data_IF_695926645699
#
_entry.id   IF_695926645699
#
_cell.length_a   1.000
_cell.length_b   1.000
_cell.length_c   1.000
_cell.angle_alpha   90.00
_cell.angle_beta   90.00
_cell.angle_gamma   90.00
#
_symmetry.space_group_name_H-M   'P 1'
#
loop_
_entity.id
_entity.type
_entity.pdbx_description
1 polymer ?
#
# COMPACT_ATOMS: atom_id res chain seq x y z
N UNK A 1 -8.11 -6.78 11.43
CA UNK A 1 -8.89 -8.27 12.26
C UNK A 1 -8.72 -9.09 13.19
N UNK A 2 -10.10 -9.00 14.46
CA UNK A 2 -9.31 -9.57 15.32
C UNK A 2 -9.80 -11.24 15.33
N UNK A 3 -9.96 -12.03 16.27
CA UNK A 3 -9.56 -13.56 16.15
C UNK A 3 -11.20 -14.03 15.64
N UNK A 4 -12.10 -13.20 15.26
CA UNK A 4 -13.12 -13.68 15.05
C UNK A 4 -14.02 -12.95 13.36
N UNK A 5 -13.39 -12.16 13.09
CA UNK A 5 -14.36 -11.00 12.85
C UNK A 5 -14.31 -11.48 10.93
N UNK A 6 -15.61 -10.66 10.52
CA UNK A 6 -15.66 -10.57 9.17
C UNK A 6 -15.23 -9.13 9.05
N UNK A 7 -14.96 -8.66 7.33
CA UNK A 7 -14.99 -7.17 7.63
C UNK A 7 -15.44 -6.75 5.54
N UNK A 8 -16.51 -6.05 5.92
CA UNK A 8 -16.80 -5.59 4.49
C UNK A 8 -15.63 -4.34 4.21
N UNK A 9 -14.82 -4.12 3.02
CA UNK A 9 -14.03 -3.23 2.71
C UNK A 9 -14.63 -2.93 1.42
N UNK A 10 -14.81 -1.84 0.84
CA UNK A 10 -15.38 -1.14 -0.22
C UNK A 10 -14.25 0.10 -0.56
N UNK A 11 -13.73 0.43 -1.96
CA UNK A 11 -12.81 0.82 -2.35
C UNK A 11 -13.60 1.84 -3.35
N UNK A 12 -13.37 3.22 -3.20
CA UNK A 12 -14.21 3.82 -3.68
C UNK A 12 -13.31 5.08 -4.61
N UNK A 13 -13.22 5.36 -6.07
CA UNK A 13 -12.41 5.83 -6.80
C UNK A 13 -13.61 7.13 -7.47
N UNK A 14 -12.38 8.34 -7.08
CA UNK A 14 -12.79 9.40 -7.80
C UNK A 14 -12.90 9.83 -9.59
N UNK A 15 -13.67 10.55 -10.04
CA UNK A 15 -13.72 10.70 -11.74
C UNK A 15 -13.16 12.20 -11.35
N UNK A 16 -11.84 12.00 -12.48
CA UNK A 16 -10.87 13.73 -12.46
C UNK A 16 -11.08 14.18 -11.06
N UNK A 17 -10.54 14.02 -10.13
CA UNK A 17 -10.49 13.90 -9.26
C UNK A 17 -10.09 15.59 -8.48
N UNK A 18 -8.85 15.70 -9.33
CA UNK A 18 -7.81 17.05 -9.43
C UNK A 18 -9.08 18.35 -10.34
N UNK A 19 -9.67 17.98 -11.44
CA UNK A 19 -9.93 18.66 -12.54
C UNK A 19 -11.64 19.01 -11.20
N UNK A 20 -12.33 18.59 -10.36
CA UNK A 20 -13.29 19.17 -10.17
C UNK A 20 -13.25 19.77 -8.66
N UNK A 21 -11.96 20.34 -8.21
CA UNK A 21 -12.17 20.93 -6.98
C UNK A 21 -12.98 22.10 -7.23
N UNK A 22 -13.40 23.02 -6.65
CA UNK A 22 -13.93 23.61 -6.68
C UNK A 22 -13.36 24.90 -5.55
N UNK A 23 -12.94 26.42 -6.56
CA UNK A 23 -11.94 27.45 -6.06
C UNK A 23 -12.79 27.93 -4.62
N UNK A 24 -14.10 28.15 -4.80
CA UNK A 24 -14.71 28.89 -3.78
C UNK A 24 -14.57 28.12 -2.31
N UNK A 25 -15.03 27.19 -2.63
CA UNK A 25 -14.99 25.78 -1.48
C UNK A 25 -13.56 25.61 -0.93
N UNK A 26 -13.02 25.41 -2.24
CA UNK A 26 -11.32 25.29 -1.50
C UNK A 26 -10.84 26.54 -0.55
N UNK A 27 -10.74 27.97 -1.34
CA UNK A 27 -10.55 28.63 -0.39
C UNK A 27 -11.20 29.27 1.20
N UNK A 28 -12.12 28.88 0.99
CA UNK A 28 -13.12 28.98 1.98
C UNK A 28 -12.43 27.79 3.24
N UNK A 29 -12.34 27.02 2.81
CA UNK A 29 -11.65 26.06 3.84
C UNK A 29 -10.14 26.10 4.31
N UNK A 30 -9.56 26.76 3.50
CA UNK A 30 -7.91 27.40 3.78
C UNK A 30 -8.03 27.87 5.12
N UNK A 31 -9.40 28.82 4.84
CA UNK A 31 -9.19 30.32 5.79
C UNK A 31 -9.91 29.73 6.92
N UNK A 32 -11.35 28.79 6.97
CA UNK A 32 -11.90 28.17 8.00
C UNK A 32 -11.34 26.81 8.81
N UNK A 33 -10.90 26.32 8.37
CA UNK A 33 -10.55 24.92 8.91
C UNK A 33 -8.87 24.97 9.43
N UNK A 34 -8.29 25.26 8.38
CA UNK A 34 -6.25 25.84 8.34
C UNK A 34 -5.96 27.26 8.91
N UNK A 35 -7.04 28.04 8.86
CA UNK A 35 -6.83 29.52 9.31
C UNK A 35 -5.78 30.29 8.17
N UNK A 36 -5.47 29.85 7.15
CA UNK A 36 -5.05 30.60 6.03
C UNK A 36 -5.33 31.51 5.76
N UNK A 37 -4.79 32.93 6.22
CA UNK A 37 -6.48 34.21 5.89
C UNK A 37 -4.66 35.24 5.35
N UNK A 38 -4.92 36.78 5.03
CA UNK A 38 -4.30 37.73 4.45
C UNK A 38 -3.45 36.98 3.22
N UNK A 39 -1.98 37.80 3.35
CA UNK A 39 -1.24 37.46 1.88
C UNK A 39 -1.73 36.09 1.54
N UNK A 40 -0.87 34.83 2.26
CA UNK A 40 -1.05 33.88 1.92
C UNK A 40 -2.13 32.97 1.35
N UNK A 41 -3.40 33.77 1.83
CA UNK A 41 -4.74 33.38 1.13
C UNK A 41 -5.06 33.54 -0.40
N UNK A 42 -4.34 35.66 -0.35
CA UNK A 42 -4.74 36.12 -1.64
C UNK A 42 -3.70 35.36 -2.55
N UNK A 43 -2.54 34.57 -1.83
CA UNK A 43 -1.55 33.85 -3.01
C UNK A 43 -1.87 32.34 -4.07
N UNK A 44 -2.78 31.55 -2.78
CA UNK A 44 -3.42 31.21 -3.34
C UNK A 44 -4.56 31.32 -4.54
N UNK A 45 -5.25 31.98 -4.13
CA UNK A 45 -6.02 32.59 -4.62
C UNK A 45 -6.01 32.73 -6.03
N UNK A 46 -4.62 33.59 -6.13
CA UNK A 46 -4.30 33.97 -7.27
C UNK A 46 -3.85 32.90 -8.39
N UNK A 47 -3.15 32.08 -7.70
CA UNK A 47 -2.92 30.71 -7.62
C UNK A 47 -3.70 29.88 -8.69
N UNK A 48 -4.65 30.04 -7.96
CA UNK A 48 -6.23 29.16 -8.85
C UNK A 48 -7.08 30.22 -9.78
N UNK A 49 -7.03 31.09 -9.90
CA UNK A 49 -8.24 32.08 -10.61
C UNK A 49 -7.92 32.66 -11.91
N UNK A 50 -8.30 32.70 -12.83
CA UNK A 50 -7.75 33.60 -14.05
C UNK A 50 -7.11 32.29 -14.73
N UNK A 51 -7.41 31.29 -14.66
CA UNK A 51 -6.32 29.96 -15.78
C UNK A 51 -7.36 29.68 -16.79
N UNK A 52 -6.40 29.51 -18.10
CA UNK A 52 -6.81 29.19 -18.99
C UNK A 52 -6.38 27.86 -19.51
N UNK A 53 -7.02 26.78 -20.28
CA UNK A 53 -5.90 25.94 -20.93
C UNK A 53 -6.47 25.60 -22.22
N UNK A 54 -5.51 25.12 -23.09
CA UNK A 54 -5.77 25.00 -24.44
C UNK A 54 -5.45 23.76 -25.09
N UNK A 55 -5.81 22.84 -26.26
CA UNK A 55 -5.00 21.35 -25.93
C UNK A 55 -4.54 21.43 -27.71
N UNK A 56 -3.31 21.27 -28.00
CA UNK A 56 -2.46 20.97 -28.82
C UNK A 56 -2.57 19.66 -29.61
N UNK A 57 -2.80 19.17 -30.73
CA UNK A 57 -3.24 18.51 -31.59
C UNK A 57 -2.68 18.61 -33.01
N UNK A 58 -1.95 17.29 -33.40
CA UNK A 58 -0.94 17.77 -34.53
C UNK A 58 -0.82 19.16 -35.09
N UNK A 59 -0.08 20.03 -34.29
CA UNK A 59 0.73 21.22 -34.22
C UNK A 59 -0.67 22.42 -34.10
N UNK A 60 -2.33 22.00 -33.91
CA UNK A 60 -2.99 22.84 -34.14
C UNK A 60 -3.33 23.27 -32.83
N UNK A 61 -3.30 24.76 -32.03
CA UNK A 61 -3.75 24.66 -31.07
C UNK A 61 -5.53 25.05 -30.90
N UNK A 62 -6.17 24.49 -29.98
CA UNK A 62 -7.76 25.06 -29.50
C UNK A 62 -7.31 26.51 -29.22
N UNK A 63 -8.78 27.20 -29.04
CA UNK A 63 -9.10 28.64 -28.75
C UNK A 63 -8.79 28.06 -27.03
N UNK A 64 -8.18 29.19 -26.47
CA UNK A 64 -8.05 29.43 -24.98
C UNK A 64 -9.68 28.76 -24.16
N UNK A 65 -9.52 27.97 -23.23
CA UNK A 65 -10.58 27.62 -22.38
C UNK A 65 -10.48 28.13 -21.11
N UNK A 66 -11.46 29.20 -20.18
CA UNK A 66 -11.24 29.16 -19.00
C UNK A 66 -11.31 27.53 -18.08
N UNK A 67 -10.48 27.61 -16.92
CA UNK A 67 -10.18 27.06 -16.30
C UNK A 67 -10.90 26.97 -14.32
N UNK A 68 -12.06 26.95 -14.49
CA UNK A 68 -13.04 27.02 -13.72
C UNK A 68 -12.85 26.05 -12.60
N UNK A 69 -12.66 25.23 -12.59
CA UNK A 69 -12.41 24.13 -11.67
C UNK A 69 -11.16 23.97 -11.84
N UNK A 70 -10.89 22.96 -10.58
CA UNK A 70 -9.85 21.91 -10.48
C UNK A 70 -8.23 22.36 -9.99
N UNK A 71 -7.16 22.15 -9.67
CA UNK A 71 -5.65 22.23 -9.53
C UNK A 71 -4.89 22.35 -10.64
N UNK A 72 -4.10 22.72 -11.22
CA UNK A 72 -3.05 22.69 -12.13
C UNK A 72 -2.35 20.99 -11.84
N UNK A 73 -2.76 20.04 -12.95
CA UNK A 73 -2.27 18.84 -12.80
C UNK A 73 -0.54 18.81 -13.02
N UNK A 74 0.17 18.18 -12.18
CA UNK A 74 1.58 17.78 -11.91
C UNK A 74 2.42 19.25 -11.57
N UNK A 75 1.51 19.93 -10.83
CA UNK A 75 1.94 21.53 -10.08
C UNK A 75 2.34 20.48 -8.68
N UNK A 76 3.54 21.40 -7.79
CA UNK A 76 3.99 20.98 -6.57
C UNK A 76 2.31 20.84 -5.60
N UNK A 77 2.35 22.09 -5.93
CA UNK A 77 0.74 22.76 -4.70
C UNK A 77 -0.44 21.78 -4.75
N UNK A 78 -1.22 20.98 -6.46
CA UNK A 78 -2.07 20.58 -6.49
C UNK A 78 -2.65 19.30 -5.64
N UNK A 79 -1.74 18.27 -4.96
CA UNK A 79 -1.98 17.31 -4.29
C UNK A 79 -2.01 18.00 -3.12
N UNK A 80 -1.33 18.62 -2.37
CA UNK A 80 -2.16 19.07 -0.88
C UNK A 80 -2.93 19.76 -0.91
N UNK A 81 -3.49 20.56 -1.95
CA UNK A 81 -4.55 21.45 -1.71
C UNK A 81 -5.65 20.28 -2.00
N UNK A 82 -5.59 19.30 -2.80
CA UNK A 82 -6.75 18.27 -2.92
C UNK A 82 -6.71 17.28 -1.60
N UNK A 83 -5.41 17.03 -0.69
CA UNK A 83 -6.01 16.76 0.46
C UNK A 83 -6.38 17.57 1.49
N UNK A 84 -5.80 19.06 1.64
CA UNK A 84 -6.51 19.58 2.60
C UNK A 84 -8.04 20.01 1.72
N UNK A 85 -8.69 19.78 0.62
CA UNK A 85 -9.58 19.77 0.48
C UNK A 85 -10.99 18.64 0.88
N UNK A 86 -10.17 17.87 0.72
CA UNK A 86 -11.26 16.62 1.20
C UNK A 86 -10.40 15.50 2.74
N UNK A 87 -10.60 16.33 3.72
CA UNK A 87 -10.65 16.32 5.04
C UNK A 87 -11.70 15.66 5.74
N UNK A 88 -12.65 16.90 5.56
CA UNK A 88 -13.86 16.40 6.12
C UNK A 88 -14.38 15.47 5.84
N UNK A 89 -14.28 15.23 4.59
CA UNK A 89 -14.96 13.45 4.24
C UNK A 89 -14.12 12.31 5.37
N UNK A 90 -13.28 12.18 5.94
CA UNK A 90 -13.17 11.49 6.95
C UNK A 90 -13.56 11.61 8.24
N UNK A 91 -14.35 12.95 8.52
CA UNK A 91 -14.95 13.15 9.61
C UNK A 91 -16.38 12.30 9.69
N UNK A 92 -17.05 13.13 8.62
CA UNK A 92 -18.10 12.53 8.37
C UNK A 92 -18.18 10.88 8.01
N UNK A 93 -17.74 9.95 7.95
CA UNK A 93 -17.14 8.52 7.28
C UNK A 93 -16.94 8.37 8.92
N UNK A 94 -16.16 9.01 9.90
CA UNK A 94 -16.13 8.24 11.09
C UNK A 94 -17.37 8.40 12.23
N UNK A 95 -18.21 9.13 11.85
CA UNK A 95 -19.86 9.54 12.76
C UNK A 95 -20.65 8.18 12.23
N UNK A 96 -20.29 7.35 10.96
CA UNK A 96 -21.07 5.96 11.49
C UNK A 96 -20.72 4.64 11.74
N UNK A 97 -19.23 5.29 12.83
CA UNK A 97 -18.36 3.89 13.07
C UNK A 97 -17.83 3.25 11.98
N UNK A 98 -17.54 3.77 10.87
CA UNK A 98 -17.09 3.09 10.07
C UNK A 98 -15.42 3.42 9.87
N UNK A 99 -14.63 2.29 9.32
CA UNK A 99 -13.00 3.18 9.41
C UNK A 99 -12.52 3.48 7.78
N UNK A 100 -11.76 4.35 8.06
CA UNK A 100 -11.36 4.78 6.71
C UNK A 100 -10.02 5.12 6.43
N UNK A 101 -9.14 4.78 5.14
CA UNK A 101 -7.82 5.11 5.15
C UNK A 101 -8.47 5.94 3.74
N UNK A 102 -7.29 6.87 3.40
CA UNK A 102 -7.41 7.43 1.49
C UNK A 102 -6.14 7.96 1.76
N UNK A 103 -5.72 7.88 0.15
CA UNK A 103 -4.29 8.02 -0.35
C UNK A 103 -4.55 8.66 -1.48
N UNK A 104 -4.45 9.97 -1.27
CA UNK A 104 -5.03 10.53 -2.91
C UNK A 104 -6.10 10.77 -3.05
N UNK A 105 -6.93 10.41 -4.01
CA UNK A 105 -8.23 10.22 -4.28
C UNK A 105 -9.00 8.75 -3.80
N UNK A 106 -7.98 7.61 -4.24
CA UNK A 106 -8.43 6.33 -3.67
C UNK A 106 -8.96 6.39 -1.90
N UNK A 107 -10.04 6.16 -1.84
CA UNK A 107 -10.77 6.24 -0.36
C UNK A 107 -11.21 4.66 0.03
N UNK A 108 -10.81 4.04 1.06
CA UNK A 108 -11.28 2.96 1.62
C UNK A 108 -12.22 3.29 2.76
N UNK A 109 -13.21 2.58 2.71
CA UNK A 109 -14.25 2.10 3.93
C UNK A 109 -13.87 0.96 3.91
N UNK A 110 -13.96 0.23 5.31
CA UNK A 110 -14.29 -0.97 5.91
C UNK A 110 -15.08 -1.48 7.96
N UNK A 111 -15.42 -2.21 7.82
CA UNK A 111 -16.49 -2.21 9.00
C UNK A 111 -15.85 -3.60 9.22
N UNK A 112 -15.34 -3.92 10.29
CA UNK A 112 -15.19 -5.11 10.76
C UNK A 112 -16.51 -5.45 11.73
N UNK A 113 -17.08 -6.68 12.18
CA UNK A 113 -18.14 -7.13 12.32
C UNK A 113 -17.91 -8.75 12.68
N UNK A 114 -18.56 -8.95 13.80
CA UNK A 114 -18.93 -10.59 13.76
C UNK A 114 -19.74 -11.35 12.71
N UNK A 115 -19.51 -12.59 12.28
CA UNK A 115 -20.29 -12.76 11.23
C UNK A 115 -21.54 -12.86 11.44
N UNK A 116 -22.39 -13.18 12.31
CA UNK A 116 -23.53 -12.67 12.92
C UNK A 116 -24.13 -11.28 12.62
N UNK A 117 -23.31 -10.27 12.95
CA UNK A 117 -24.33 -8.92 12.42
C UNK A 117 -23.64 -7.93 11.06
N UNK A 118 -22.84 -9.33 10.48
CA UNK A 118 -22.48 -8.57 9.12
C UNK A 118 -23.75 -8.07 8.38
N UNK A 119 -24.96 -8.30 8.37
CA UNK A 119 -25.80 -7.30 7.51
C UNK A 119 -26.28 -6.08 8.24
N UNK A 120 -26.14 -5.94 9.38
CA UNK A 120 -25.86 -4.87 10.53
C UNK A 120 -24.66 -3.73 9.93
N UNK A 121 -23.76 -4.51 9.80
CA UNK A 121 -22.12 -3.99 9.05
C UNK A 121 -22.84 -3.49 8.01
N UNK A 122 -23.16 -3.80 6.80
CA UNK A 122 -23.11 -3.96 5.12
C UNK A 122 -24.38 -2.60 5.77
N UNK A 123 -25.53 -2.34 6.48
CA UNK A 123 -26.79 -1.64 6.27
C UNK A 123 -25.73 -0.13 6.96
N UNK A 124 -25.12 -0.16 7.87
CA UNK A 124 -24.18 0.73 8.22
C UNK A 124 -23.17 1.29 7.29
N UNK A 125 -22.11 0.86 6.27
CA UNK A 125 -21.88 1.12 5.93
C UNK A 125 -22.44 1.82 4.24
N UNK A 126 -24.08 0.87 3.51
CA UNK A 126 -24.53 1.52 2.73
C UNK A 126 -25.30 3.19 3.74
N UNK A 127 -25.28 3.46 4.59
CA UNK A 127 -26.02 4.55 5.38
C UNK A 127 -24.79 5.34 4.91
N UNK A 128 -23.75 5.20 5.20
CA UNK A 128 -21.99 6.13 5.50
C UNK A 128 -21.62 6.61 4.01
N UNK A 129 -22.14 5.33 2.76
CA UNK A 129 -21.78 5.47 1.68
C UNK A 129 -22.67 6.83 0.83
N UNK A 130 -24.09 6.95 1.29
CA UNK A 130 -24.99 7.38 1.06
C UNK A 130 -24.91 8.80 1.11
N UNK A 131 -24.50 9.23 2.92
CA UNK A 131 -24.07 10.22 3.24
C UNK A 131 -22.73 11.32 2.65
N UNK A 132 -21.89 10.19 2.44
CA UNK A 132 -20.40 10.63 1.48
C UNK A 132 -21.07 10.80 0.07
N UNK A 133 -21.84 10.56 -0.65
CA UNK A 133 -21.92 10.57 -1.85
C UNK A 133 -22.83 11.94 -1.58
N UNK A 134 -23.60 12.30 -1.10
CA UNK A 134 -24.15 13.40 -1.03
C UNK A 134 -23.22 14.35 -0.71
N UNK A 135 -22.39 14.22 0.17
CA UNK A 135 -21.48 14.96 0.32
C UNK A 135 -20.38 15.38 -0.78
N UNK A 136 -20.10 14.19 -1.26
CA UNK A 136 -18.79 14.45 -2.67
C UNK A 136 -19.75 15.41 -3.59
N UNK A 137 -21.08 15.44 -3.89
CA UNK A 137 -21.43 16.06 -4.72
C UNK A 137 -22.10 17.73 -4.46
N UNK A 138 -22.31 17.72 -3.47
CA UNK A 138 -21.85 19.47 -2.56
C UNK A 138 -20.92 19.70 -2.92
N UNK A 139 -19.72 18.68 -2.99
CA UNK A 139 -18.58 19.66 -2.76
C UNK A 139 -17.60 19.45 -4.25
N UNK A 140 -18.58 19.28 -5.28
CA UNK A 140 -18.23 19.48 -6.86
C UNK A 140 -17.49 17.86 -7.01
N UNK A 141 -17.41 17.39 -6.39
CA UNK A 141 -16.58 15.61 -6.37
C UNK A 141 -17.56 14.70 -7.07
N UNK A 142 -17.06 13.45 -8.24
CA UNK A 142 -17.97 12.88 -8.54
C UNK A 142 -17.39 11.34 -8.29
N UNK A 143 -17.55 10.55 -7.50
CA UNK A 143 -17.86 9.40 -7.04
C UNK A 143 -18.19 8.49 -8.45
N UNK A 144 -17.36 7.24 -9.02
CA UNK A 144 -16.94 6.50 -9.74
C UNK A 144 -17.71 5.46 -9.24
N UNK A 145 -19.01 5.14 -9.36
CA UNK A 145 -20.11 3.85 -9.27
C UNK A 145 -19.22 2.68 -9.94
N UNK A 146 -18.56 3.07 -11.46
CA UNK A 146 -18.36 1.47 -12.12
C UNK A 146 -17.13 1.11 -11.56
N UNK A 147 -16.34 1.96 -10.93
CA UNK A 147 -15.18 1.32 -10.76
C UNK A 147 -15.27 0.92 -8.89
N UNK A 148 -16.10 1.20 -8.27
CA UNK A 148 -16.49 1.23 -6.88
C UNK A 148 -16.04 -0.91 -6.63
N UNK A 149 -14.76 -1.16 -5.71
CA UNK A 149 -15.24 -2.66 -5.75
C UNK A 149 -15.77 -2.79 -4.31
N UNK A 150 -16.28 -3.67 -3.80
CA UNK A 150 -16.97 -4.34 -2.53
C UNK A 150 -16.34 -5.85 -2.34
N UNK A 151 -15.64 -6.18 -1.24
CA UNK A 151 -14.98 -7.17 -0.92
C UNK A 151 -15.43 -7.13 0.47
N UNK A 152 -16.24 -8.76 0.59
CA UNK A 152 -15.93 -9.38 1.87
C UNK A 152 -15.14 -10.05 2.23
N UNK A 153 -14.09 -9.67 3.15
CA UNK A 153 -12.65 -10.33 3.58
C UNK A 153 -13.21 -11.18 4.65
N UNK A 154 -13.20 -12.40 4.46
CA UNK A 154 -13.37 -13.29 5.85
C UNK A 154 -12.13 -14.83 5.56
N UNK A 155 -12.24 -15.08 6.95
CA UNK A 155 -10.68 -16.44 7.13
C UNK A 155 -11.79 -17.29 6.75
N UNK A 156 -11.21 -18.20 5.60
CA UNK A 156 -11.37 -19.64 5.65
C UNK A 156 -11.99 -20.30 6.45
N UNK A 157 -13.07 -21.46 6.05
CA UNK A 157 -14.16 -21.94 7.13
C UNK A 157 -14.88 -20.96 8.18
N UNK A 158 -14.98 -19.77 7.99
CA UNK A 158 -16.33 -18.55 9.00
C UNK A 158 -17.56 -19.17 8.41
N UNK A 159 -17.93 -19.41 9.53
CA UNK A 159 -19.56 -19.92 9.49
C UNK A 159 -20.73 -18.78 9.64
N UNK A 160 -21.04 -18.84 8.50
CA UNK A 160 -22.12 -17.36 8.33
C UNK A 160 -23.83 -17.67 8.02
N UNK A 161 -24.32 -16.74 9.19
CA UNK A 161 -26.10 -16.87 8.82
C UNK A 161 -26.34 -17.23 7.35
N UNK A 162 -27.29 -17.44 7.36
CA UNK A 162 -27.80 -17.31 6.00
C UNK A 162 -29.17 -16.43 6.20
N UNK A 163 -29.43 -15.74 5.30
CA UNK A 163 -28.84 -15.98 3.67
C UNK A 163 -27.06 -15.20 4.35
N UNK A 164 -26.59 -15.67 2.86
CA UNK A 164 -25.27 -14.72 2.86
C UNK A 164 -25.28 -13.43 2.00
N UNK A 165 -24.39 -12.61 2.41
CA UNK A 165 -24.65 -11.92 1.90
C UNK A 165 -23.67 -11.40 0.45
N UNK A 166 -24.62 -10.37 -1.07
CA UNK A 166 -24.67 -11.21 -2.36
C UNK A 166 -24.04 -9.49 -2.73
N UNK A 167 -24.30 -8.54 -2.29
CA UNK A 167 -24.63 -7.40 -2.78
C UNK A 167 -24.35 -6.14 -1.65
N UNK A 168 -23.85 -4.95 -1.94
CA UNK A 168 -23.80 -3.58 -1.27
C UNK A 168 -24.74 -2.86 -2.18
N UNK A 169 -25.65 -2.20 -1.91
CA UNK A 169 -26.18 -0.92 -2.30
C UNK A 169 -25.61 0.35 -2.10
N UNK A 170 -25.37 0.70 -3.13
CA UNK A 170 -24.40 1.73 -3.25
C UNK A 170 -25.61 3.39 -4.34
N UNK A 171 -26.39 3.74 -3.58
CA UNK A 171 -27.13 4.79 -4.21
C UNK A 171 -28.58 3.90 -4.76
N UNK A 172 -28.57 3.94 -5.96
CA UNK A 172 -29.48 3.20 -7.25
C UNK A 172 -28.79 1.64 -7.67
N UNK A 173 -27.46 1.53 -7.46
CA UNK A 173 -26.64 0.54 -7.99
C UNK A 173 -26.58 -0.71 -6.61
N UNK A 174 -26.87 -1.84 -7.21
CA UNK A 174 -26.46 -2.98 -6.31
C UNK A 174 -24.93 -4.05 -6.81
N UNK A 175 -24.07 -3.44 -5.96
CA UNK A 175 -22.58 -3.78 -6.01
C UNK A 175 -22.38 -5.31 -5.97
N UNK A 176 -21.92 -6.23 -6.32
CA UNK A 176 -21.52 -7.87 -6.18
C UNK A 176 -19.92 -7.47 -5.40
N UNK A 177 -20.28 -8.51 -4.17
CA UNK A 177 -18.86 -8.80 -3.40
C UNK A 177 -18.04 -9.32 -4.88
N UNK A 178 -16.76 -8.79 -5.08
CA UNK A 178 -15.55 -9.26 -5.89
C UNK A 178 -14.90 -10.47 -5.14
N UNK A 179 -14.51 -11.63 -5.47
CA UNK A 179 -13.25 -12.20 -4.72
C UNK A 179 -12.03 -11.85 -4.96
N UNK A 180 -11.96 -10.34 -5.28
CA UNK A 180 -10.25 -9.67 -5.07
C UNK A 180 -10.76 -8.60 -5.53
N UNK A 181 -10.36 -7.10 -5.00
CA UNK A 181 -10.03 -6.37 -5.40
C UNK A 181 -8.68 -5.78 -5.52
N UNK A 182 -8.12 -4.48 -6.14
CA UNK A 182 -6.73 -4.23 -6.59
C UNK A 182 -6.84 -2.50 -5.43
N UNK A 183 -6.06 -2.68 -4.61
CA UNK A 183 -5.94 -1.33 -3.63
C UNK A 183 -4.41 -0.74 -3.81
N UNK A 184 -4.21 -0.01 -4.20
CA UNK A 184 -2.82 0.96 -4.46
C UNK A 184 -2.07 -0.16 -4.45
N UNK A 185 -2.26 -0.89 -6.30
CA UNK A 185 -1.25 -2.03 -7.11
C UNK A 185 -0.88 -3.26 -6.37
N UNK A 186 -1.50 -3.09 -4.77
CA UNK A 186 -1.67 -4.57 -4.30
C UNK A 186 -2.95 -5.25 -4.63
N UNK A 187 -3.10 -6.49 -4.48
CA UNK A 187 -4.63 -7.08 -4.88
C UNK A 187 -4.76 -7.94 -3.75
N UNK A 188 -5.52 -7.17 -3.34
CA UNK A 188 -6.71 -8.58 -2.29
C UNK A 188 -7.66 -9.14 -2.31
N UNK A 189 -7.42 -10.23 -1.73
CA UNK A 189 -8.77 -11.43 -1.73
C UNK A 189 -9.70 -10.99 -1.16
N UNK A 190 -10.68 -11.78 -1.10
CA UNK A 190 -11.78 -12.01 0.22
C UNK A 190 -11.48 -12.99 0.74
N UNK A 191 -10.56 -13.96 0.51
CA UNK A 191 -10.07 -14.88 1.30
C UNK A 191 -8.79 -14.67 2.11
N UNK A 192 -8.30 -13.64 2.19
CA UNK A 192 -7.36 -13.44 2.54
C UNK A 192 -5.90 -13.82 2.41
N UNK A 193 -6.21 -14.88 1.52
CA UNK A 193 -5.27 -15.29 0.80
C UNK A 193 -3.98 -14.15 -0.58
N UNK A 194 -3.02 -14.85 -0.51
CA UNK A 194 -1.46 -13.83 -1.48
C UNK A 194 -2.13 -14.75 -3.17
N UNK A 195 -2.37 -15.89 -3.04
CA UNK A 195 -2.52 -16.15 -4.58
C UNK A 195 -2.19 -15.62 -5.90
N UNK A 196 -3.40 -15.13 -5.59
CA UNK A 196 -4.08 -14.47 -7.00
C UNK A 196 -2.77 -12.95 -7.28
N UNK A 197 -2.73 -12.50 -5.66
CA UNK A 197 -1.55 -10.94 -6.02
C UNK A 197 0.22 -11.76 -6.45
N UNK A 198 0.48 -12.44 -6.32
CA UNK A 198 1.54 -13.27 -6.61
C UNK A 198 1.74 -13.95 -7.26
N UNK A 199 0.72 -14.52 -8.08
CA UNK A 199 0.12 -14.62 -9.67
C UNK A 199 0.41 -13.55 -10.44
N UNK A 200 -0.29 -12.47 -10.46
CA UNK A 200 -0.11 -11.46 -11.25
C UNK A 200 1.35 -10.96 -11.36
N UNK A 201 2.15 -10.90 -10.20
CA UNK A 201 3.54 -10.22 -9.93
C UNK A 201 4.06 -11.35 -10.57
N UNK A 202 3.82 -11.78 -10.76
CA UNK A 202 4.95 -13.70 -11.27
C UNK A 202 4.76 -13.08 -12.91
N UNK A 203 3.55 -12.69 -13.40
CA UNK A 203 2.81 -12.50 -14.49
C UNK A 203 3.36 -11.38 -15.56
N UNK A 204 3.65 -10.63 -14.61
CA UNK A 204 4.39 -9.10 -15.21
C UNK A 204 5.59 -8.93 -15.25
N UNK A 205 6.04 -9.62 -14.12
CA UNK A 205 7.76 -9.95 -14.07
C UNK A 205 8.23 -10.44 -14.96
N UNK A 206 7.63 -11.56 -15.42
CA UNK A 206 8.35 -12.85 -16.49
C UNK A 206 7.66 -11.92 -17.82
N UNK A 207 6.79 -11.67 -17.81
CA UNK A 207 6.41 -10.19 -19.42
C UNK A 207 7.44 -9.22 -19.45
N UNK A 208 7.67 -8.66 -18.43
CA UNK A 208 8.86 -7.74 -18.40
C UNK A 208 10.34 -8.62 -19.21
N UNK A 209 10.84 -9.78 -18.24
CA UNK A 209 12.12 -10.73 -18.91
C UNK A 209 11.78 -11.40 -19.67
N UNK A 210 10.76 -11.66 -20.51
CA UNK A 210 10.47 -11.74 -21.92
C UNK A 210 10.77 -10.46 -22.80
N UNK A 211 10.88 -9.29 -22.56
CA UNK A 211 10.98 -8.53 -23.59
C UNK A 211 12.69 -7.85 -23.61
N UNK A 212 13.25 -8.10 -22.30
CA UNK A 212 14.52 -7.75 -21.58
C UNK A 212 15.56 -8.96 -22.58
N UNK A 213 14.64 -10.26 -22.59
CA UNK A 213 15.47 -11.35 -23.12
C UNK A 213 15.86 -11.29 -24.64
N UNK A 214 14.84 -10.93 -25.23
CA UNK A 214 14.62 -10.33 -26.71
C UNK A 214 15.71 -9.53 -27.26
N UNK A 215 16.06 -8.65 -26.47
CA UNK A 215 17.16 -8.14 -26.71
C UNK A 215 18.36 -8.43 -26.04
N UNK A 216 18.62 -9.05 -25.27
CA UNK A 216 19.44 -9.27 -24.74
C UNK A 216 21.29 -9.95 -25.11
N UNK A 217 20.80 -9.77 -26.37
CA UNK A 217 21.77 -10.32 -27.33
C UNK A 217 22.70 -8.99 -27.42
N UNK A 218 22.42 -7.86 -27.82
CA UNK A 218 22.76 -6.09 -28.32
C UNK A 218 23.22 -5.68 -26.84
N UNK A 219 22.57 -6.13 -25.66
CA UNK A 219 22.87 -5.57 -23.99
C UNK A 219 24.09 -5.79 -23.34
N UNK A 220 24.65 -5.11 -22.51
CA UNK A 220 25.83 -5.42 -21.93
C UNK A 220 25.42 -6.31 -20.12
N UNK A 221 26.26 -7.07 -20.24
CA UNK A 221 25.83 -7.70 -18.48
C UNK A 221 25.25 -6.65 -17.62
N UNK A 222 26.14 -5.38 -17.73
CA UNK A 222 25.29 -4.41 -16.64
C UNK A 222 24.09 -3.66 -17.09
N UNK A 223 24.00 -3.05 -18.18
CA UNK A 223 23.02 -2.64 -18.72
C UNK A 223 21.91 -3.57 -18.26
N UNK A 224 21.60 -5.20 -18.98
CA UNK A 224 20.82 -6.38 -18.41
C UNK A 224 20.63 -6.08 -16.88
N UNK A 225 21.92 -6.04 -15.86
CA UNK A 225 21.18 -5.83 -14.87
C UNK A 225 20.23 -4.49 -14.20
N UNK A 226 21.01 -3.77 -14.66
CA UNK A 226 20.46 -2.74 -14.61
C UNK A 226 18.43 -2.19 -15.16
N UNK A 227 17.89 -3.29 -16.21
CA UNK A 227 16.82 -3.22 -16.83
C UNK A 227 16.17 -3.88 -15.44
N UNK A 228 16.61 -5.31 -15.56
CA UNK A 228 16.25 -6.23 -14.39
C UNK A 228 15.79 -5.58 -13.04
N UNK A 229 16.81 -5.21 -12.79
CA UNK A 229 16.58 -4.17 -11.15
C UNK A 229 15.50 -3.48 -11.56
N UNK A 230 15.41 -2.77 -12.83
CA UNK A 230 14.21 -1.19 -13.01
C UNK A 230 12.74 -1.79 -13.28
N UNK A 231 12.69 -3.04 -13.92
CA UNK A 231 11.51 -3.58 -14.15
C UNK A 231 10.87 -4.94 -13.90
N UNK A 232 12.08 -5.85 -13.33
CA UNK A 232 11.52 -6.81 -12.75
C UNK A 232 11.79 -7.06 -11.44
N UNK A 233 13.22 -6.33 -10.68
CA UNK A 233 12.88 -6.44 -9.42
C UNK A 233 12.34 -5.63 -8.47
N UNK A 234 11.60 -4.43 -9.28
CA UNK A 234 11.30 -3.43 -8.58
C UNK A 234 9.67 -4.09 -8.48
N UNK A 235 8.99 -5.03 -9.16
CA UNK A 235 7.48 -5.60 -8.96
C UNK A 235 7.67 -6.67 -7.92
N UNK A 236 8.73 -7.12 -7.41
CA UNK A 236 8.84 -8.28 -6.58
C UNK A 236 9.04 -7.95 -5.51
N UNK A 237 9.76 -6.28 -5.50
CA UNK A 237 10.12 -5.33 -4.21
C UNK A 237 9.07 -4.83 -3.64
N UNK A 238 8.34 -4.13 -4.43
CA UNK A 238 6.97 -3.40 -4.38
C UNK A 238 5.90 -4.10 -3.12
N UNK A 239 5.50 -3.58 -2.05
CA UNK A 239 4.99 -4.16 -1.24
C UNK A 239 5.49 -5.64 -0.78
N UNK A 240 6.79 -5.86 -0.66
CA UNK A 240 6.79 -7.02 0.00
C UNK A 240 7.18 -7.26 1.17
N UNK A 241 7.05 -6.34 2.10
CA UNK A 241 6.47 -6.66 3.50
C UNK A 241 5.33 -7.25 3.31
N UNK A 242 4.23 -6.99 3.35
CA UNK A 242 3.00 -7.82 3.22
C UNK A 242 2.75 -9.67 2.60
N UNK A 243 3.93 -9.56 2.02
CA UNK A 243 4.07 -11.45 1.79
C UNK A 243 5.09 -11.83 3.09
N UNK A 244 5.12 -11.16 4.19
CA UNK A 244 6.02 -12.00 5.36
C UNK A 244 4.69 -12.86 6.03
N UNK A 245 5.23 -14.21 6.85
CA UNK A 245 4.66 -15.38 6.53
C UNK A 245 3.76 -16.00 5.58
N UNK A 246 3.99 -15.21 4.47
CA UNK A 246 3.41 -16.59 3.64
C UNK A 246 4.14 -17.74 3.29
N UNK A 247 3.19 -18.87 3.00
CA UNK A 247 3.43 -20.19 2.82
C UNK A 247 4.88 -20.14 1.65
N UNK A 248 6.01 -21.25 2.56
CA UNK A 248 7.09 -20.92 1.26
C UNK A 248 6.46 -21.04 -0.26
N UNK A 249 6.10 -22.02 -0.60
CA UNK A 249 5.42 -22.45 -1.27
C UNK A 249 5.13 -21.04 -2.47
N UNK A 250 4.42 -20.82 -1.98
CA UNK A 250 4.16 -18.96 -2.38
C UNK A 250 5.44 -18.25 -2.94
N UNK A 251 5.84 -18.08 -2.06
CA UNK A 251 7.62 -17.09 -2.08
C UNK A 251 8.30 -17.90 -2.93
N UNK A 252 8.16 -19.37 -3.61
CA UNK A 252 8.89 -19.95 -4.10
C UNK A 252 8.72 -19.68 -5.73
N UNK A 253 7.51 -19.32 -6.35
CA UNK A 253 6.78 -18.72 -7.09
C UNK A 253 8.02 -17.42 -7.95
N UNK A 254 7.84 -16.64 -6.37
CA UNK A 254 8.62 -15.69 -6.54
C UNK A 254 10.03 -15.53 -6.86
N UNK A 255 10.55 -16.90 -6.14
CA UNK A 255 12.00 -17.17 -6.38
C UNK A 255 12.61 -17.72 -7.84
N UNK A 256 11.59 -18.63 -8.26
CA UNK A 256 11.60 -18.79 -9.36
C UNK A 256 11.92 -17.61 -10.64
N UNK A 257 11.37 -16.04 -10.48
CA UNK A 257 11.10 -15.23 -11.42
C UNK A 257 13.05 -14.54 -11.14
N UNK A 258 12.91 -14.70 -10.00
CA UNK A 258 14.05 -14.20 -9.73
C UNK A 258 16.00 -14.44 -10.03
N UNK A 259 15.47 -16.50 -9.85
CA UNK A 259 16.72 -17.04 -10.32
C UNK A 259 16.59 -16.95 -12.27
N UNK A 260 15.42 -16.74 -12.86
CA UNK A 260 15.64 -16.38 -14.28
C UNK A 260 16.07 -15.37 -14.52
N UNK A 261 16.01 -14.14 -13.81
CA UNK A 261 16.28 -13.12 -13.93
C UNK A 261 17.92 -12.91 -13.96
N UNK A 262 18.10 -13.47 -12.76
CA UNK A 262 19.80 -13.81 -12.75
C UNK A 262 20.41 -14.73 -13.55
N UNK A 263 19.87 -15.67 -13.90
CA UNK A 263 20.52 -16.43 -15.15
C UNK A 263 20.27 -15.42 -16.73
N UNK A 264 19.50 -15.02 -16.80
CA UNK A 264 19.28 -13.88 -17.76
C UNK A 264 20.77 -12.76 -17.88
N UNK A 265 20.92 -12.44 -17.10
CA UNK A 265 21.84 -11.12 -17.01
C UNK A 265 23.15 -12.25 -17.09
N UNK A 266 23.37 -13.45 -16.13
CA UNK A 266 24.66 -13.68 -16.81
C UNK A 266 24.98 -14.80 -17.35
N UNK A 267 23.88 -14.70 -18.49
CA UNK A 267 23.70 -16.10 -19.69
C UNK A 267 24.52 -17.28 -19.18
N UNK A 268 23.61 -17.59 -18.39
CA UNK A 268 23.60 -19.30 -17.23
C UNK A 268 22.52 -19.85 -17.91
N UNK A 269 22.79 -21.37 -17.93
CA UNK A 269 21.73 -21.75 -18.44
C UNK A 269 20.64 -22.18 -18.17
N UNK A 270 19.55 -22.36 -18.68
CA UNK A 270 18.29 -22.88 -17.83
C UNK A 270 18.26 -23.64 -16.79
N UNK A 271 18.90 -24.49 -16.44
CA UNK A 271 19.22 -25.56 -15.85
C UNK A 271 20.08 -25.50 -14.59
N UNK A 272 21.19 -23.99 -14.83
CA UNK A 272 21.92 -23.59 -13.96
C UNK A 272 21.56 -23.62 -12.95
N UNK A 273 22.21 -24.21 -11.39
CA UNK A 273 21.84 -23.59 -10.07
C UNK A 273 21.89 -22.04 -9.98
N UNK A 274 20.96 -21.52 -9.25
CA UNK A 274 20.69 -20.04 -9.25
C UNK A 274 21.05 -19.54 -7.88
N UNK A 275 21.82 -20.16 -7.14
CA UNK A 275 22.49 -19.82 -5.57
C UNK A 275 24.02 -19.06 -6.13
N UNK A 276 24.74 -19.55 -6.69
CA UNK A 276 25.45 -19.32 -7.08
C UNK A 276 25.66 -17.92 -8.09
N UNK A 277 24.73 -17.95 -9.07
CA UNK A 277 24.31 -16.50 -10.04
C UNK A 277 23.37 -15.16 -8.57
N UNK A 278 23.15 -15.75 -7.93
CA UNK A 278 23.01 -14.80 -6.97
C UNK A 278 23.49 -14.38 -6.21
N UNK A 279 24.56 -14.76 -5.52
CA UNK A 279 25.81 -14.69 -4.89
C UNK A 279 26.58 -13.92 -5.76
N UNK A 280 26.62 -14.20 -7.29
CA UNK A 280 27.59 -13.30 -8.01
C UNK A 280 27.41 -11.89 -8.24
N UNK A 281 25.70 -11.41 -8.25
CA UNK A 281 25.06 -10.43 -8.36
C UNK A 281 24.38 -9.96 -7.08
N UNK A 282 25.49 -10.32 -5.90
CA UNK A 282 24.66 -9.69 -4.41
C UNK A 282 23.28 -9.63 -4.45
N UNK A 283 22.99 -10.51 -4.98
CA UNK A 283 21.28 -10.42 -4.67
C UNK A 283 20.95 -10.75 -3.33
N UNK A 284 19.72 -10.59 -2.69
CA UNK A 284 19.54 -11.32 -1.58
C UNK A 284 18.32 -12.29 -2.09
N UNK A 285 17.83 -13.61 -1.80
CA UNK A 285 16.72 -14.35 -1.96
C UNK A 285 15.53 -13.77 -1.69
N UNK A 286 14.40 -13.81 -1.70
CA UNK A 286 12.92 -13.30 -1.34
C UNK A 286 12.88 -13.18 -0.57
N UNK A 287 12.69 -14.17 0.01
CA UNK A 287 13.03 -14.01 2.09
C UNK A 287 13.65 -13.01 2.68
N UNK A 288 14.55 -13.01 2.38
CA UNK A 288 15.20 -12.37 2.83
C UNK A 288 15.76 -10.93 2.55
N UNK A 289 14.84 -10.69 1.14
CA UNK A 289 14.19 -9.54 0.88
C UNK A 289 12.98 -8.84 1.72
N UNK A 290 12.37 -9.65 1.72
CA UNK A 290 11.04 -9.33 2.88
C UNK A 290 11.51 -9.13 4.14
N UNK A 291 12.33 -10.09 4.67
CA UNK A 291 12.97 -9.98 6.25
C UNK A 291 13.24 -8.21 5.99
N UNK A 292 14.52 -8.29 5.38
CA UNK A 292 15.28 -6.59 4.80
C UNK A 292 14.33 -5.82 4.76
N UNK A 293 12.73 -5.42 4.35
CA UNK A 293 11.95 -4.57 4.27
C UNK A 293 11.75 -4.65 5.44
N UNK A 294 11.03 -5.23 6.57
CA UNK A 294 10.54 -5.26 7.48
C UNK A 294 11.39 -4.89 8.29
N UNK A 295 12.63 -5.60 8.79
CA UNK A 295 13.95 -4.73 9.30
C UNK A 295 14.18 -2.81 8.97
N UNK A 296 14.02 -3.15 7.63
CA UNK A 296 14.33 -1.31 7.56
C UNK A 296 12.82 -0.50 7.85
N UNK A 297 11.68 -1.22 7.91
CA UNK A 297 10.47 -0.30 8.29
C UNK A 297 10.75 0.07 10.27
N UNK A 298 11.22 -1.33 10.35
CA UNK A 298 10.92 -1.27 12.60
C UNK A 298 13.02 -0.24 12.60
N UNK A 299 13.77 -0.22 11.73
CA UNK A 299 14.68 0.76 12.03
C UNK A 299 14.10 2.22 12.13
N UNK A 300 13.14 2.38 10.99
CA UNK A 300 12.54 3.71 10.79
C UNK A 300 11.89 4.17 12.11
N UNK A 301 11.13 3.06 12.36
CA UNK A 301 10.31 3.41 13.91
C UNK A 301 11.30 3.83 15.02
N UNK A 302 12.39 3.44 15.44
CA UNK A 302 13.51 3.58 16.42
C UNK A 302 14.37 5.01 16.40
N UNK A 303 14.20 5.32 14.65
CA UNK A 303 14.67 6.51 14.35
C UNK A 303 14.00 7.79 14.34
N UNK A 304 12.65 7.72 14.72
CA UNK A 304 11.50 8.73 14.56
C UNK A 304 11.11 9.27 13.60
N UNK A 305 11.90 8.55 12.46
CA UNK A 305 11.32 8.78 10.74
C UNK A 305 10.21 7.98 10.21
N UNK A 306 9.44 7.51 10.95
CA UNK A 306 8.38 6.64 11.03
C UNK A 306 6.79 7.62 11.20
N UNK A 307 5.71 7.84 10.07
CA UNK A 307 4.67 8.24 10.23
C UNK A 307 3.68 7.84 11.48
N UNK A 308 3.16 8.67 12.32
CA UNK A 308 2.55 8.38 13.50
C UNK A 308 1.21 7.06 13.02
N UNK A 309 0.49 6.70 12.52
CA UNK A 309 0.18 5.65 12.31
C UNK A 309 0.25 4.40 11.72
N UNK A 310 2.22 4.57 11.64
CA UNK A 310 2.91 3.42 11.26
C UNK A 310 3.33 2.92 12.72
N UNK A 311 3.96 4.13 13.66
CA UNK A 311 4.48 3.92 15.09
C UNK A 311 3.68 3.79 16.04
N UNK A 312 2.09 3.71 16.05
CA UNK A 312 1.51 3.61 16.86
C UNK A 312 0.70 1.19 16.89
N UNK A 313 1.22 0.94 15.74
CA UNK A 313 1.24 -0.28 15.38
C UNK A 313 2.56 -1.15 15.89
N UNK A 314 3.43 -0.03 16.88
CA UNK A 314 4.70 -1.36 17.34
C UNK A 314 4.92 -0.48 19.06
N UNK A 315 5.17 -1.72 19.79
CA UNK A 315 5.60 -1.34 20.91
C UNK A 315 6.69 -1.33 21.42
N UNK A 316 7.53 -0.44 22.03
CA UNK A 316 8.86 -1.13 22.57
C UNK A 316 8.52 -2.07 23.73
N UNK A 317 9.41 -3.08 24.01
CA UNK A 317 9.33 -4.12 25.07
C UNK A 317 9.70 -3.21 26.02
N UNK A 318 8.79 -3.30 27.44
CA UNK A 318 9.40 -2.77 28.86
C UNK A 318 9.63 -3.53 30.19
N UNK A 319 10.46 -4.17 30.07
CA UNK A 319 10.64 -5.40 31.48
C UNK A 319 9.99 -4.79 32.37
N UNK A 320 9.05 -5.76 33.29
CA UNK A 320 8.41 -5.31 34.46
C UNK A 320 9.74 -5.45 35.94
N UNK A 321 10.77 -6.17 35.45
CA UNK A 321 11.65 -5.90 36.70
C UNK A 321 13.12 -5.75 35.62
N UNK A 322 14.16 -5.13 36.30
CA UNK A 322 15.34 -5.09 35.24
C UNK A 322 16.06 -6.53 35.62
N UNK A 323 16.22 -6.56 34.34
CA UNK A 323 17.26 -8.19 34.23
C UNK A 323 18.73 -7.66 33.70
N UNK A 324 19.41 -8.51 33.48
CA UNK A 324 20.53 -8.55 33.14
C UNK A 324 20.77 -8.86 31.11
N UNK A 325 19.49 -8.72 30.50
CA UNK A 325 19.62 -7.89 28.96
C UNK A 325 18.63 -6.69 29.11
N UNK A 326 18.48 -5.96 30.00
CA UNK A 326 17.71 -4.71 29.97
C UNK A 326 18.63 -3.70 29.45
N UNK A 327 19.76 -3.94 28.77
CA UNK A 327 20.65 -2.59 28.43
C UNK A 327 19.98 -2.37 26.98
N UNK A 328 19.57 -3.61 26.29
CA UNK A 328 18.81 -3.37 24.62
C UNK A 328 17.23 -2.72 24.47
N UNK A 329 17.41 -1.29 24.76
CA UNK A 329 16.05 -0.94 24.47
C UNK A 329 15.80 -0.64 22.83
N UNK A 330 15.89 -1.28 22.42
CA UNK A 330 15.60 -1.45 20.89
C UNK A 330 14.87 -2.63 20.14
N UNK A 331 14.33 -3.51 21.57
CA UNK A 331 13.36 -4.79 21.86
C UNK A 331 11.99 -4.61 21.74
N UNK A 332 11.51 -4.82 20.92
CA UNK A 332 9.71 -4.96 20.52
C UNK A 332 8.89 -5.91 21.38
N UNK A 333 7.44 -5.18 21.47
CA UNK A 333 6.94 -6.60 22.06
C UNK A 333 6.19 -7.12 20.87
N UNK A 334 5.94 -8.55 20.83
CA UNK A 334 5.88 -9.73 20.47
C UNK A 334 4.52 -10.31 20.70
N UNK A 335 3.09 -9.52 20.62
CA UNK A 335 1.63 -9.93 20.86
C UNK A 335 1.58 -11.21 20.31
N UNK A 336 0.53 -11.90 21.64
CA UNK A 336 0.00 -13.05 21.44
C UNK A 336 -0.84 -13.14 20.07
N UNK A 337 -0.95 -14.22 19.53
CA UNK A 337 -1.83 -14.60 18.23
C UNK A 337 -1.78 -16.05 18.19
N UNK A 338 -3.52 -16.29 18.48
CA UNK A 338 -3.94 -17.15 18.04
C UNK A 338 -3.54 -18.15 16.48
N UNK A 339 -3.47 -17.62 15.81
CA UNK A 339 -3.61 -18.35 13.89
C UNK A 339 -2.19 -17.85 13.70
N UNK A 340 -1.83 -19.05 12.93
CA UNK A 340 -0.40 -18.88 11.76
C UNK A 340 -0.71 -18.01 10.95
N UNK A 341 -1.84 -18.75 10.18
CA UNK A 341 -2.28 -18.17 8.94
C UNK A 341 -2.57 -16.80 9.19
N UNK A 342 -3.32 -16.27 9.58
CA UNK A 342 -3.98 -14.83 9.72
C UNK A 342 -2.78 -13.55 10.75
N UNK A 343 -2.74 -13.68 12.16
CA UNK A 343 -2.83 -13.68 13.18
C UNK A 343 -0.82 -13.44 13.31
N UNK A 344 -0.30 -14.38 13.15
CA UNK A 344 1.41 -14.72 12.28
C UNK A 344 2.10 -13.41 11.54
N UNK A 345 0.67 -13.26 10.44
CA UNK A 345 1.22 -12.42 9.37
C UNK A 345 1.43 -11.19 9.36
N UNK A 346 -0.18 -10.78 10.83
CA UNK A 346 0.02 -9.12 10.90
C UNK A 346 1.35 -8.44 10.89
N UNK A 347 1.76 -7.30 10.75
CA UNK A 347 2.77 -6.65 10.94
C UNK A 347 3.35 -6.55 12.42
N UNK A 348 2.05 -6.07 12.95
CA UNK A 348 2.23 -5.89 14.50
C UNK A 348 2.92 -7.83 15.10
N UNK A 349 3.29 -8.66 14.15
CA UNK A 349 3.72 -9.59 14.86
C UNK A 349 4.90 -10.24 13.61
N UNK A 350 4.65 -9.83 12.76
CA UNK A 350 5.92 -10.50 12.36
C UNK A 350 7.04 -9.36 11.82
N UNK A 351 7.24 -7.89 12.12
CA UNK A 351 7.81 -7.33 12.23
C UNK A 351 8.68 -7.31 13.29
N UNK A 352 8.41 -7.14 14.64
CA UNK A 352 8.85 -7.47 15.72
C UNK A 352 9.58 -8.28 15.94
N UNK A 353 9.00 -9.66 16.13
CA UNK A 353 9.40 -11.16 15.52
C UNK A 353 10.98 -10.88 14.77
N UNK A 354 11.27 -10.83 13.48
CA UNK A 354 11.87 -10.05 12.50
C UNK A 354 12.80 -9.18 13.36
N UNK A 355 12.60 -8.32 13.59
CA UNK A 355 13.51 -7.33 14.53
C UNK A 355 14.12 -7.97 15.50
N UNK A 356 13.77 -8.64 16.81
CA UNK A 356 14.53 -9.33 17.89
C UNK A 356 15.44 -10.16 17.36
N UNK A 357 14.93 -10.99 16.60
CA UNK A 357 15.93 -11.83 15.91
C UNK A 357 17.24 -11.13 15.38
N UNK A 358 17.53 -9.91 14.90
CA UNK A 358 18.76 -9.10 14.58
C UNK A 358 19.60 -9.44 15.67
N UNK A 359 21.24 -9.01 15.33
CA UNK A 359 22.30 -9.16 16.69
C UNK A 359 21.98 -7.67 17.21
N UNK A 360 22.84 -7.47 18.32
CA UNK A 360 22.41 -6.46 19.09
C UNK A 360 23.41 -4.66 18.60
N UNK A 361 24.77 -5.18 17.50
CA UNK A 361 25.21 -4.31 16.90
C UNK A 361 24.46 -3.84 15.97
N UNK A 362 23.97 -4.78 14.81
CA UNK A 362 23.14 -4.48 14.29
C UNK A 362 21.81 -3.17 14.34
N UNK A 363 20.89 -3.77 15.24
CA UNK A 363 19.72 -2.77 15.63
C UNK A 363 20.00 -1.21 16.27
N UNK A 364 21.50 -1.28 16.90
CA UNK A 364 22.17 -0.19 17.17
C UNK A 364 22.84 0.33 16.11
N UNK A 365 22.67 0.56 14.98
CA UNK A 365 23.25 1.23 14.22
C UNK A 365 23.02 2.48 14.29
N UNK A 366 24.02 3.54 13.72
CA UNK A 366 23.53 5.04 13.74
C UNK A 366 22.75 5.26 12.78
N UNK A 367 23.36 5.14 11.72
CA UNK A 367 22.49 5.37 10.40
C UNK A 367 21.65 4.41 9.71
N UNK A 368 21.02 4.86 8.94
CA UNK A 368 20.49 4.29 8.21
C UNK A 368 20.92 3.53 6.67
N UNK A 369 22.28 4.31 6.81
CA UNK A 369 22.81 3.44 5.42
C UNK A 369 23.73 2.31 6.01
N UNK A 370 24.27 2.81 7.28
CA UNK A 370 24.95 1.81 8.56
C UNK A 370 24.29 0.32 8.23
N UNK A 371 22.94 0.85 9.16
CA UNK A 371 22.18 -0.17 9.15
C UNK A 371 22.45 -0.77 7.93
N UNK A 372 21.47 -0.66 7.06
CA UNK A 372 21.36 -0.93 5.81
C UNK A 372 22.53 -2.23 4.96
N UNK A 373 23.09 -1.76 5.06
CA UNK A 373 24.79 -2.27 4.83
C UNK A 373 24.86 -3.47 5.90
N UNK A 374 25.08 -3.22 7.45
CA UNK A 374 25.50 -4.34 8.15
C UNK A 374 23.98 -5.31 8.04
N UNK A 375 22.81 -4.89 7.91
CA UNK A 375 21.49 -5.69 7.95
C UNK A 375 21.60 -6.66 6.74
N UNK A 376 22.29 -6.18 5.39
CA UNK A 376 22.25 -7.17 4.24
C UNK A 376 23.38 -7.61 4.13
N UNK A 377 24.60 -7.68 4.54
CA UNK A 377 25.73 -8.68 5.32
C UNK A 377 24.78 -10.02 6.19
N UNK A 378 24.24 -9.40 7.25
CA UNK A 378 23.94 -10.31 8.04
C UNK A 378 22.70 -11.20 7.38
N UNK A 379 21.81 -10.83 6.69
CA UNK A 379 20.84 -11.98 5.79
C UNK A 379 21.77 -12.68 5.22
N UNK A 380 22.69 -12.09 4.12
CA UNK A 380 23.50 -12.32 3.23
C UNK A 380 23.96 -14.01 3.79
N UNK A 381 24.96 -14.42 5.06
CA UNK A 381 24.80 -15.02 5.61
C UNK A 381 24.36 -15.75 6.17
N UNK A 382 23.00 -15.16 7.00
CA UNK A 382 21.54 -16.26 7.41
C UNK A 382 21.41 -16.97 6.08
N UNK A 383 20.98 -16.76 5.09
CA UNK A 383 20.02 -17.42 4.09
C UNK A 383 20.96 -18.10 2.54
N UNK A 384 22.52 -18.21 3.46
CA UNK A 384 23.36 -19.03 2.13
C UNK A 384 24.18 -19.03 3.27
N UNK A 385 23.65 -20.38 4.05
CA UNK A 385 25.02 -21.02 4.62
C UNK A 385 26.01 -21.51 4.51
#
# INVERSE_FOLDING_TARGET
MNGSDVSVLILLDLSAAFDTIDHVTLLHRLQTLYGISGPPLAWLESYLIGRTQAVLVDGQMSAPAPLSFGVPQGSVLGPILFIMYTKPLSTLIQNHSVLNQSFADDTQLYKPSPPAETHSAIQTIQTCITDVKSWMVDNKLKLNDDKTEVLLCKKKNTTFPSPQPVSVQIGNTDILFSPSARNLGFTLSSDMTLNKHISLVCRAAYFELRKISTIRHTLSSQTTNTLVCAFVLSKLDYCNSLLSGCPLYLLHKLQKVQNSAARLILKARKRDHATPLLHTLHWLPIQARIDYKLSTLCFNFFSGSSPAYFSELLTVYSPARQLRASSDCRILTIPHTKTKTYGQRTFTFCAPTQWNSLPFHIRHSQTPQAFKRALKTHLFKKYNP
#
